data_IF_105391457178
#
_entry.id   IF_105391457178
#
_cell.length_a   1.000
_cell.length_b   1.000
_cell.length_c   1.000
_cell.angle_alpha   90.00
_cell.angle_beta   90.00
_cell.angle_gamma   90.00
#
_symmetry.space_group_name_H-M   'P 1'
#
loop_
_entity.id
_entity.type
_entity.pdbx_description
1 polymer ?
#
# COMPACT_ATOMS: atom_id res chain seq x y z
N UNK A 1 10.68 -2.69 -8.39
CA UNK A 1 10.24 -3.30 -7.54
C UNK A 1 10.89 -4.33 -6.74
N UNK A 2 11.98 -4.28 -7.03
CA UNK A 2 13.59 -5.08 -5.96
C UNK A 2 14.30 -4.38 -4.72
N UNK A 3 13.34 -2.57 -5.01
CA UNK A 3 13.93 -1.90 -3.64
C UNK A 3 13.02 -2.22 -2.63
N UNK A 4 11.64 -2.79 -2.67
CA UNK A 4 10.41 -2.89 -1.38
C UNK A 4 10.91 -3.80 -0.85
N UNK A 5 11.47 -4.55 -1.67
CA UNK A 5 11.48 -6.27 -1.21
C UNK A 5 13.21 -6.22 -0.04
N UNK A 6 13.83 -5.32 0.11
CA UNK A 6 14.95 -5.10 0.35
C UNK A 6 14.56 -4.93 1.89
N UNK A 7 13.75 -3.64 2.28
CA UNK A 7 13.18 -3.44 3.28
C UNK A 7 11.98 -3.97 4.25
N UNK A 8 11.40 -5.13 3.56
CA UNK A 8 10.57 -6.17 4.33
C UNK A 8 11.33 -7.04 4.51
N UNK A 9 12.34 -7.26 3.62
CA UNK A 9 13.25 -8.70 3.90
C UNK A 9 14.40 -8.34 5.50
N UNK A 10 14.84 -6.92 5.44
CA UNK A 10 15.31 -6.67 6.77
C UNK A 10 14.34 -6.76 7.85
N UNK A 11 12.92 -6.24 8.06
CA UNK A 11 12.38 -5.89 8.71
C UNK A 11 11.54 -8.13 9.17
N UNK A 12 11.16 -8.69 8.22
CA UNK A 12 11.22 -10.26 8.43
C UNK A 12 12.80 -11.27 8.57
N UNK A 13 13.42 -10.61 8.24
CA UNK A 13 14.86 -11.37 8.32
C UNK A 13 15.00 -10.82 10.28
N UNK A 14 14.76 -10.10 10.85
CA UNK A 14 14.87 -9.50 12.31
C UNK A 14 13.73 -9.92 12.78
N UNK A 15 12.36 -10.18 12.61
CA UNK A 15 11.85 -10.86 13.22
C UNK A 15 11.38 -11.89 13.40
N UNK A 16 11.81 -13.35 12.33
CA UNK A 16 11.78 -14.28 12.42
C UNK A 16 10.77 -14.56 11.53
N UNK A 17 9.34 -13.62 11.04
CA UNK A 17 8.15 -13.97 10.62
C UNK A 17 8.04 -13.65 9.08
N UNK A 18 7.89 -15.22 8.89
CA UNK A 18 8.15 -15.62 7.30
C UNK A 18 6.41 -15.58 6.90
N UNK A 19 6.37 -14.08 6.52
CA UNK A 19 4.72 -13.57 5.97
C UNK A 19 5.43 -13.34 3.97
N UNK A 20 4.38 -14.15 3.47
CA UNK A 20 4.28 -14.28 2.07
C UNK A 20 4.36 -12.73 1.61
N UNK A 21 5.31 -12.26 1.43
CA UNK A 21 5.48 -10.99 0.55
C UNK A 21 4.91 -11.61 -1.25
N UNK A 22 3.96 -11.01 -1.69
CA UNK A 22 3.09 -10.99 -2.84
C UNK A 22 4.53 -10.66 -3.89
N UNK A 23 5.08 -11.77 -4.53
CA UNK A 23 6.19 -11.16 -5.93
C UNK A 23 5.67 -11.89 -6.62
N UNK A 24 5.56 -11.00 -7.79
CA UNK A 24 5.60 -11.76 -8.96
C UNK A 24 6.42 -12.06 -9.67
N UNK A 25 6.23 -13.57 -9.96
CA UNK A 25 6.77 -15.01 -10.22
C UNK A 25 7.31 -14.91 -11.86
N UNK A 26 7.78 -13.76 -12.77
CA UNK A 26 8.26 -14.09 -13.97
C UNK A 26 9.66 -14.04 -14.29
N UNK A 27 10.97 -13.30 -13.28
CA UNK A 27 12.31 -12.96 -13.76
C UNK A 27 12.92 -13.52 -12.59
N UNK A 28 13.39 -14.41 -11.98
CA UNK A 28 14.54 -15.29 -11.89
C UNK A 28 15.23 -17.10 -12.22
N UNK A 29 15.51 -17.04 -13.08
CA UNK A 29 16.53 -17.96 -13.25
C UNK A 29 17.69 -17.98 -12.50
N UNK A 30 18.14 -19.31 -11.83
CA UNK A 30 19.30 -19.85 -11.59
C UNK A 30 20.17 -19.07 -10.77
N UNK A 31 20.61 -20.23 -9.62
CA UNK A 31 22.25 -20.35 -9.21
C UNK A 31 22.01 -20.67 -7.91
N UNK A 32 23.04 -22.21 -7.55
CA UNK A 32 23.61 -23.10 -6.94
C UNK A 32 22.99 -23.10 -5.45
N UNK A 33 22.44 -24.40 -5.01
CA UNK A 33 22.53 -25.37 -3.80
C UNK A 33 23.55 -25.08 -3.50
N UNK A 34 23.15 -24.96 -2.28
CA UNK A 34 24.78 -25.23 -0.88
C UNK A 34 23.96 -26.53 -0.16
N UNK A 35 24.31 -27.76 -0.02
CA UNK A 35 23.67 -28.93 0.97
C UNK A 35 23.96 -28.66 2.43
N UNK A 36 23.71 -28.88 3.32
CA UNK A 36 24.09 -28.97 4.44
C UNK A 36 23.25 -30.05 5.54
N UNK A 37 24.54 -31.23 5.47
CA UNK A 37 24.26 -32.81 6.10
C UNK A 37 23.99 -32.11 7.78
N UNK A 38 22.99 -32.33 8.19
CA UNK A 38 22.69 -32.75 10.18
C UNK A 38 23.17 -33.64 10.37
N UNK A 39 23.74 -33.95 10.73
CA UNK A 39 24.59 -35.47 11.42
C UNK A 39 23.49 -35.27 13.15
N UNK A 40 22.75 -36.34 13.53
CA UNK A 40 22.25 -35.84 15.18
C UNK A 40 22.88 -37.14 15.48
N UNK A 41 23.29 -37.08 16.98
CA UNK A 41 23.61 -37.86 18.15
C UNK A 41 22.72 -37.67 18.98
N UNK A 42 22.09 -39.24 19.23
CA UNK A 42 20.86 -39.04 20.72
C UNK A 42 21.43 -38.49 21.79
N UNK A 43 20.22 -37.66 22.69
CA UNK A 43 20.37 -37.46 23.90
C UNK A 43 19.84 -38.52 25.23
N UNK A 44 20.02 -39.36 26.02
CA UNK A 44 19.61 -39.78 26.99
C UNK A 44 18.73 -39.14 27.70
N UNK A 45 17.68 -39.74 27.70
CA UNK A 45 16.52 -38.91 29.03
C UNK A 45 16.68 -40.28 30.13
N UNK A 46 16.60 -39.62 31.25
CA UNK A 46 16.88 -40.60 32.44
C UNK A 46 15.79 -40.59 32.97
N UNK A 47 14.95 -41.85 33.96
CA UNK A 47 13.15 -41.50 34.24
C UNK A 47 13.43 -40.47 35.77
N UNK A 48 11.78 -40.62 35.90
CA UNK A 48 11.21 -39.07 36.87
C UNK A 48 9.81 -39.44 36.96
N UNK A 49 9.76 -40.62 37.82
CA UNK A 49 8.29 -41.13 38.55
C UNK A 49 7.34 -40.24 38.62
N UNK A 50 6.13 -40.64 38.06
CA UNK A 50 4.61 -40.20 38.39
C UNK A 50 4.12 -40.60 39.72
N UNK A 51 3.23 -39.74 40.71
CA UNK A 51 2.28 -39.69 41.10
C UNK A 51 0.87 -39.71 41.01
N UNK A 52 -0.08 -40.37 40.68
CA UNK A 52 -1.30 -39.90 40.33
C UNK A 52 -2.10 -40.24 41.65
N UNK A 53 -3.14 -39.00 41.59
CA UNK A 53 -3.80 -38.91 42.68
C UNK A 53 -5.28 -39.05 41.80
N UNK A 54 -6.11 -40.30 41.75
CA UNK A 54 -7.70 -40.17 41.41
C UNK A 54 -8.64 -39.68 42.66
N UNK A 55 -9.44 -39.14 41.83
CA UNK A 55 -10.67 -38.93 42.23
C UNK A 55 -11.90 -38.65 40.75
N UNK A 56 -12.99 -40.32 41.31
CA UNK A 56 -13.76 -40.67 40.42
C UNK A 56 -14.90 -39.39 40.45
N UNK A 57 -15.80 -38.99 40.01
CA UNK A 57 -17.08 -38.78 39.94
C UNK A 57 -17.58 -38.69 38.45
N UNK A 58 -18.50 -39.85 38.98
CA UNK A 58 -19.36 -40.38 37.70
C UNK A 58 -20.30 -39.17 37.42
N UNK A 59 -20.93 -39.32 35.99
CA UNK A 59 -22.31 -39.12 35.13
C UNK A 59 -22.31 -39.56 34.09
N UNK A 60 -23.75 -39.90 33.68
CA UNK A 60 -23.97 -41.36 32.57
C UNK A 60 -24.83 -40.70 31.50
N UNK A 61 -25.04 -41.79 30.62
CA UNK A 61 -25.99 -41.70 29.66
C UNK A 61 -26.03 -40.51 28.61
N UNK A 62 -26.18 -40.47 27.19
CA UNK A 62 -26.59 -41.08 26.03
C UNK A 62 -25.67 -41.21 24.79
N UNK A 63 -25.12 -41.91 24.27
CA UNK A 63 -25.63 -43.35 22.73
C UNK A 63 -27.06 -42.52 22.15
N UNK A 64 -25.53 -42.27 20.33
CA UNK A 64 -26.07 -42.74 19.63
C UNK A 64 -24.57 -42.43 18.50
N UNK A 65 -24.41 -43.39 17.78
CA UNK A 65 -24.26 -44.55 16.70
C UNK A 65 -25.14 -44.22 15.52
N UNK A 66 -23.75 -43.89 14.73
CA UNK A 66 -23.60 -44.51 13.35
C UNK A 66 -22.35 -44.46 12.83
N UNK A 67 -21.51 -45.65 12.50
CA UNK A 67 -21.29 -46.72 11.53
C UNK A 67 -21.51 -45.93 10.41
N UNK A 68 -19.57 -46.50 10.11
CA UNK A 68 -18.96 -47.14 8.83
C UNK A 68 -18.86 -46.37 7.57
N UNK A 69 -17.90 -46.80 6.62
CA UNK A 69 -17.32 -47.10 5.82
C UNK A 69 -16.44 -46.35 4.78
N UNK A 70 -15.12 -46.20 4.43
CA UNK A 70 -14.68 -46.97 4.20
C UNK A 70 -12.97 -46.38 3.85
N UNK A 71 -11.82 -47.59 3.94
CA UNK A 71 -10.75 -46.96 3.18
C UNK A 71 -10.54 -47.02 1.80
N UNK A 72 -10.31 -46.54 1.03
CA UNK A 72 -9.79 -45.92 -0.13
C UNK A 72 -8.44 -45.10 -0.73
N UNK A 73 -7.39 -46.02 -0.88
CA UNK A 73 -6.22 -45.19 -0.96
C UNK A 73 -5.80 -44.84 -2.35
N UNK A 74 -6.02 -43.92 -2.88
CA UNK A 74 -5.11 -42.93 -4.40
C UNK A 74 -4.45 -42.16 -3.91
N UNK A 75 -3.10 -42.05 -4.47
CA UNK A 75 -2.10 -41.38 -4.18
C UNK A 75 -2.03 -40.66 -5.64
N UNK A 76 -2.87 -39.33 -6.25
CA UNK A 76 -2.77 -38.64 -6.96
C UNK A 76 -1.49 -37.47 -6.95
N UNK A 77 -0.51 -38.05 -7.59
CA UNK A 77 0.07 -36.17 -7.41
C UNK A 77 -0.48 -35.02 -8.27
N UNK A 78 -1.64 -34.27 -7.48
CA UNK A 78 -2.48 -32.77 -7.90
C UNK A 78 -1.30 -32.10 -7.98
N UNK A 79 -0.56 -32.15 -9.36
CA UNK A 79 -0.43 -30.20 -9.44
C UNK A 79 -1.51 -29.34 -9.58
N UNK A 80 -1.16 -28.56 -8.15
CA UNK A 80 -1.66 -27.11 -7.53
C UNK A 80 -0.96 -26.11 -8.54
N UNK A 81 -1.42 -26.30 -9.79
CA UNK A 81 -1.89 -24.77 -10.33
C UNK A 81 -3.04 -23.99 -9.14
N UNK A 82 -1.94 -23.21 -9.11
CA UNK A 82 -2.62 -21.79 -8.17
C UNK A 82 -2.90 -20.92 -8.91
N UNK A 83 -4.24 -21.29 -9.82
CA UNK A 83 -5.50 -20.66 -10.32
C UNK A 83 -5.15 -19.05 -9.73
N UNK A 84 -4.91 -18.35 -9.55
CA UNK A 84 -4.87 -16.79 -9.02
C UNK A 84 -6.21 -16.41 -9.71
N UNK A 85 -6.87 -17.25 -8.72
CA UNK A 85 -8.68 -16.44 -9.40
C UNK A 85 -8.62 -14.90 -8.74
N UNK A 86 -8.48 -14.06 -9.66
CA UNK A 86 -8.17 -12.67 -9.84
C UNK A 86 -9.73 -12.95 -9.97
N UNK A 87 -10.48 -12.16 -8.96
CA UNK A 87 -12.12 -12.31 -9.01
C UNK A 87 -12.28 -11.00 -10.10
N UNK A 88 -13.12 -11.11 -11.13
CA UNK A 88 -13.27 -10.20 -11.90
C UNK A 88 -14.51 -9.20 -11.72
N UNK A 89 -14.10 -7.97 -10.86
CA UNK A 89 -15.51 -7.51 -10.69
C UNK A 89 -16.33 -7.44 -11.73
N UNK A 90 -17.57 -7.62 -11.59
CA UNK A 90 -18.88 -7.99 -11.77
C UNK A 90 -19.81 -6.71 -12.44
N UNK A 91 -20.13 -6.25 -13.69
CA UNK A 91 -21.15 -5.17 -13.49
C UNK A 91 -21.96 -4.74 -12.70
N UNK A 92 -22.54 -5.84 -12.36
CA UNK A 92 -23.71 -5.91 -11.31
C UNK A 92 -23.06 -4.80 -9.77
N UNK A 93 -21.70 -5.40 -9.68
CA UNK A 93 -20.98 -5.12 -8.77
C UNK A 93 -20.54 -3.26 -8.34
N UNK A 94 -20.16 -3.19 -9.55
CA UNK A 94 -20.00 -1.81 -9.87
C UNK A 94 -21.43 -1.28 -9.87
N UNK A 95 -22.38 -1.32 -10.38
CA UNK A 95 -23.68 -0.82 -10.60
C UNK A 95 -23.65 -0.46 -8.97
N UNK A 96 -23.90 -1.39 -7.78
CA UNK A 96 -24.21 -1.24 -6.75
C UNK A 96 -23.64 -0.23 -6.55
N UNK A 97 -22.24 -0.03 -6.56
CA UNK A 97 -21.37 0.62 -5.93
C UNK A 97 -21.28 2.22 -6.37
N UNK A 98 -22.15 2.67 -7.33
CA UNK A 98 -21.99 3.82 -8.28
C UNK A 98 -22.97 4.72 -7.37
N UNK A 99 -23.86 4.59 -5.98
CA UNK A 99 -24.09 5.33 -5.74
C UNK A 99 -25.25 5.88 -6.63
N UNK A 100 -25.42 7.43 -6.16
CA UNK A 100 -26.11 8.07 -6.81
C UNK A 100 -25.42 8.92 -8.68
N UNK A 101 -26.30 8.84 -9.43
CA UNK A 101 -24.83 9.10 -10.67
C UNK A 101 -25.14 10.35 -10.70
N UNK A 102 -23.94 11.16 -11.29
CA UNK A 102 -23.91 12.14 -11.82
C UNK A 102 -25.21 13.18 -12.20
N UNK A 103 -25.72 12.44 -13.38
CA UNK A 103 -26.99 13.02 -14.13
C UNK A 103 -28.19 12.65 -13.07
N UNK A 104 -28.62 12.63 -11.79
CA UNK A 104 -29.46 12.57 -11.24
C UNK A 104 -29.58 13.87 -10.58
N UNK A 105 -31.48 13.95 -10.56
CA UNK A 105 -31.30 15.27 -9.68
C UNK A 105 -30.88 15.38 -8.45
N UNK A 106 -30.94 14.15 -7.86
CA UNK A 106 -30.61 14.08 -6.46
C UNK A 106 -28.93 13.78 -6.29
N UNK A 107 -28.39 13.88 -7.43
CA UNK A 107 -27.03 13.90 -6.77
C UNK A 107 -26.40 15.19 -5.72
N UNK A 108 -26.70 16.01 -5.85
CA UNK A 108 -25.92 17.16 -5.27
C UNK A 108 -26.86 17.25 -3.57
N UNK A 109 -27.82 16.60 -3.54
CA UNK A 109 -28.50 16.05 -2.46
C UNK A 109 -27.21 14.95 -1.61
N UNK A 110 -26.79 14.31 -2.35
CA UNK A 110 -25.76 13.05 -2.19
C UNK A 110 -24.43 14.08 -1.48
N UNK A 111 -24.11 14.40 -2.42
CA UNK A 111 -22.89 15.16 -2.34
C UNK A 111 -22.90 16.36 -0.94
N UNK A 112 -23.83 16.50 -0.57
CA UNK A 112 -24.10 17.80 0.38
C UNK A 112 -24.25 16.91 1.44
N UNK A 113 -24.48 15.53 1.48
CA UNK A 113 -23.96 14.86 2.76
C UNK A 113 -23.13 14.25 2.62
N UNK A 114 -22.51 13.77 1.91
CA UNK A 114 -21.23 13.38 2.00
C UNK A 114 -19.96 14.48 2.71
N UNK A 115 -20.24 15.17 1.78
CA UNK A 115 -19.19 16.81 2.78
C UNK A 115 -19.75 16.75 4.27
N UNK A 116 -21.46 17.05 4.15
CA UNK A 116 -21.59 16.63 6.31
C UNK A 116 -20.86 15.80 6.35
N UNK A 117 -20.58 14.36 6.30
CA UNK A 117 -19.97 13.43 6.78
C UNK A 117 -18.39 13.34 6.84
N UNK A 118 -17.92 14.33 5.77
CA UNK A 118 -16.62 14.59 5.90
C UNK A 118 -16.27 15.21 6.81
N UNK A 119 -17.07 16.65 6.97
CA UNK A 119 -17.41 17.51 8.52
C UNK A 119 -17.33 17.64 9.38
N UNK A 120 -18.21 16.16 9.67
CA UNK A 120 -18.36 15.73 11.32
C UNK A 120 -17.44 14.70 11.90
N UNK A 121 -16.78 14.19 11.24
CA UNK A 121 -16.17 13.19 10.55
C UNK A 121 -14.72 13.10 11.61
N UNK A 122 -14.41 13.33 12.88
CA UNK A 122 -12.91 13.97 13.45
C UNK A 122 -11.67 12.95 13.84
N UNK A 123 -12.32 11.96 13.75
CA UNK A 123 -10.57 11.21 13.37
C UNK A 123 -10.12 11.64 11.91
N UNK A 124 -8.73 11.55 12.01
CA UNK A 124 -8.01 11.63 10.24
C UNK A 124 -8.15 9.77 9.73
N UNK A 125 -8.42 8.80 10.84
CA UNK A 125 -8.15 7.97 10.27
C UNK A 125 -9.71 7.26 9.77
N UNK A 126 -10.74 7.44 10.38
CA UNK A 126 -12.29 7.36 10.14
C UNK A 126 -12.58 8.12 9.27
N UNK A 127 -12.05 9.34 8.79
CA UNK A 127 -11.81 10.53 7.63
C UNK A 127 -11.35 10.18 6.17
N UNK A 128 -10.23 9.53 6.50
CA UNK A 128 -9.12 8.88 5.73
C UNK A 128 -10.26 7.67 4.95
N UNK A 129 -10.88 6.29 5.75
CA UNK A 129 -11.47 5.35 4.87
C UNK A 129 -13.12 5.86 4.56
N UNK A 130 -14.00 7.55 5.13
CA UNK A 130 -14.68 7.88 4.30
C UNK A 130 -14.04 8.40 3.12
N UNK A 131 -13.44 8.88 2.92
CA UNK A 131 -12.87 9.39 1.64
C UNK A 131 -12.06 8.31 0.48
N UNK A 132 -11.99 7.47 1.18
CA UNK A 132 -11.66 6.13 -0.16
C UNK A 132 -13.16 5.48 -0.39
N UNK A 133 -14.28 5.46 0.75
CA UNK A 133 -14.99 4.74 0.25
C UNK A 133 -15.64 5.93 -1.21
N UNK A 134 -16.31 6.87 -0.32
CA UNK A 134 -16.69 8.26 -1.48
C UNK A 134 -15.67 8.00 -2.76
N UNK A 135 -14.20 7.62 -3.09
CA UNK A 135 -13.57 7.20 -4.10
C UNK A 135 -14.33 6.60 -4.78
N UNK A 136 -14.34 5.23 -4.31
CA UNK A 136 -14.44 4.27 -4.76
C UNK A 136 -15.92 3.80 -5.25
N UNK A 137 -17.07 4.87 -4.74
CA UNK A 137 -18.26 5.32 -5.28
C UNK A 137 -18.07 5.88 -6.55
N UNK A 138 -17.09 6.70 -6.73
CA UNK A 138 -16.71 8.00 -7.34
C UNK A 138 -15.95 7.04 -8.99
N UNK A 139 -15.03 6.22 -8.65
CA UNK A 139 -14.72 5.22 -9.91
C UNK A 139 -15.71 4.21 -9.89
N UNK A 140 -16.67 3.84 -9.43
CA UNK A 140 -18.17 3.32 -10.07
C UNK A 140 -18.78 3.92 -10.44
N UNK A 141 -19.30 5.07 -10.49
CA UNK A 141 -19.85 6.41 -11.08
C UNK A 141 -19.35 6.74 -12.88
N UNK A 142 -17.86 6.30 -12.73
CA UNK A 142 -17.19 6.61 -13.64
C UNK A 142 -17.09 5.55 -15.08
N UNK A 143 -17.09 4.13 -13.90
CA UNK A 143 -17.25 3.09 -14.98
C UNK A 143 -19.29 3.27 -15.69
N UNK A 144 -19.74 3.29 -15.31
CA UNK A 144 -21.18 3.69 -15.38
C UNK A 144 -21.80 4.86 -16.60
N UNK A 145 -20.73 6.20 -16.56
CA UNK A 145 -21.02 6.50 -17.29
C UNK A 145 -20.53 6.21 -18.46
N UNK A 146 -19.19 5.61 -18.09
CA UNK A 146 -17.94 5.44 -19.81
C UNK A 146 -18.95 4.32 -20.52
N UNK A 147 -19.73 3.47 -19.60
CA UNK A 147 -20.58 2.43 -20.57
C UNK A 147 -21.69 3.03 -21.29
N UNK A 148 -22.49 4.69 -20.63
CA UNK A 148 -23.65 5.01 -21.01
C UNK A 148 -23.32 6.15 -22.28
N UNK A 149 -21.64 6.19 -22.76
CA UNK A 149 -21.46 7.25 -23.52
C UNK A 149 -21.39 8.02 -23.17
N UNK A 150 -21.23 8.65 -21.29
CA UNK A 150 -21.21 9.98 -20.82
C UNK A 150 -19.98 10.25 -20.85
N UNK A 151 -18.88 10.52 -21.39
CA UNK A 151 -17.48 10.17 -21.51
C UNK A 151 -17.23 11.54 -20.54
N UNK A 152 -17.40 12.87 -20.60
CA UNK A 152 -17.61 13.86 -19.89
C UNK A 152 -17.45 14.00 -18.36
N UNK A 153 -18.78 13.34 -18.17
CA UNK A 153 -18.77 13.14 -16.74
C UNK A 153 -18.23 11.87 -15.68
N UNK A 154 -18.13 10.81 -17.03
CA UNK A 154 -17.14 9.61 -16.57
C UNK A 154 -15.77 10.60 -16.49
N UNK A 155 -14.86 11.54 -17.03
CA UNK A 155 -14.01 12.00 -16.87
C UNK A 155 -13.46 12.82 -15.39
N UNK A 156 -14.76 13.75 -15.16
CA UNK A 156 -15.50 14.41 -14.06
C UNK A 156 -15.29 13.33 -12.33
N UNK A 157 -15.68 12.59 -12.74
CA UNK A 157 -16.23 11.60 -11.50
C UNK A 157 -14.51 11.01 -11.24
N UNK A 158 -13.67 10.14 -12.52
CA UNK A 158 -12.43 10.03 -12.61
C UNK A 158 -11.24 11.10 -11.63
N UNK A 159 -11.69 12.27 -12.11
CA UNK A 159 -10.79 13.55 -11.39
C UNK A 159 -11.35 13.56 -9.63
N UNK A 160 -12.66 13.58 -9.57
CA UNK A 160 -12.93 13.85 -7.95
C UNK A 160 -12.98 12.19 -7.16
N UNK A 161 -12.48 10.83 -7.67
CA UNK A 161 -12.27 9.85 -7.01
C UNK A 161 -10.39 10.13 -6.96
N UNK A 162 -9.43 10.86 -7.79
CA UNK A 162 -8.02 11.18 -7.97
C UNK A 162 -7.84 11.87 -6.39
N UNK A 163 -8.96 13.18 -6.20
CA UNK A 163 -8.86 14.07 -5.49
C UNK A 163 -8.91 13.51 -4.25
N UNK A 164 -10.46 12.24 -3.87
CA UNK A 164 -10.62 12.20 -3.10
C UNK A 164 -9.93 11.13 -2.38
N UNK A 165 -9.23 10.41 -2.80
CA UNK A 165 -8.23 9.23 -2.96
C UNK A 165 -7.11 10.25 -2.58
N UNK A 166 -6.44 10.69 -3.09
CA UNK A 166 -4.82 12.08 -2.68
C UNK A 166 -5.34 12.39 -1.09
N UNK A 167 -6.30 12.99 -1.31
CA UNK A 167 -6.92 13.55 0.74
C UNK A 167 -7.31 12.52 1.68
N UNK A 168 -7.62 11.13 1.30
CA UNK A 168 -7.30 10.00 1.94
C UNK A 168 -6.13 9.71 2.01
N UNK A 169 -5.19 9.42 1.66
CA UNK A 169 -3.75 9.29 1.93
C UNK A 169 -3.15 10.51 2.44
N UNK A 170 -3.71 11.87 2.46
CA UNK A 170 -3.11 12.71 3.18
C UNK A 170 -3.58 12.39 4.81
N UNK A 171 -4.57 12.05 5.20
CA UNK A 171 -5.65 11.89 6.28
C UNK A 171 -4.84 10.70 7.27
N UNK A 172 -4.73 9.59 6.38
CA UNK A 172 -3.77 8.23 6.82
C UNK A 172 -1.93 8.85 7.39
N UNK A 173 -1.10 9.85 6.45
CA UNK A 173 -0.25 10.46 6.86
C UNK A 173 -0.24 11.35 7.96
N UNK A 174 -1.41 11.61 8.45
CA UNK A 174 -1.85 12.60 9.53
C UNK A 174 -2.39 12.05 10.74
N UNK A 175 -2.83 11.04 11.02
CA UNK A 175 -3.38 9.78 11.62
C UNK A 175 -2.38 9.62 12.22
N UNK A 176 -1.11 9.12 11.61
CA UNK A 176 0.03 8.36 11.59
C UNK A 176 0.88 8.95 12.79
N UNK A 177 0.33 10.19 12.48
CA UNK A 177 1.77 10.93 12.78
C UNK A 177 1.50 11.39 14.16
N UNK A 178 -0.21 11.49 14.30
CA UNK A 178 -0.87 11.71 15.38
C UNK A 178 -1.55 10.51 16.91
N UNK A 179 -1.55 9.45 15.77
CA UNK A 179 -1.64 8.46 17.00
C UNK A 179 -0.84 7.57 16.60
N UNK A 180 -0.62 6.58 17.98
CA UNK A 180 -0.15 5.22 17.98
C UNK A 180 -0.46 4.03 17.89
N UNK A 181 -1.91 4.20 17.82
CA UNK A 181 -2.92 2.78 17.73
C UNK A 181 -3.48 2.85 16.24
N UNK A 182 -2.89 3.73 15.16
CA UNK A 182 -3.64 4.11 14.16
C UNK A 182 -3.83 2.83 12.88
N UNK A 183 -3.47 1.49 13.64
CA UNK A 183 -3.06 0.27 12.90
C UNK A 183 -4.11 -0.57 11.94
N UNK A 184 -5.69 -0.56 12.73
CA UNK A 184 -6.78 -1.65 13.11
C UNK A 184 -7.41 -0.96 11.51
N UNK A 185 -7.40 0.13 11.10
CA UNK A 185 -7.97 0.73 9.50
C UNK A 185 -7.66 0.36 8.45
N UNK A 186 -6.57 -0.21 8.76
CA UNK A 186 -5.13 0.09 7.39
C UNK A 186 -5.68 -1.21 6.68
N UNK A 187 -6.34 -2.18 7.08
CA UNK A 187 -6.70 -3.52 6.55
C UNK A 187 -8.18 -2.96 5.09
N UNK A 188 -8.96 -2.31 5.71
CA UNK A 188 -10.15 -1.66 5.50
C UNK A 188 -9.94 -1.03 4.10
N UNK A 189 -8.60 0.42 4.49
CA UNK A 189 -8.05 0.86 3.50
C UNK A 189 -7.56 0.36 2.69
N UNK A 190 -6.38 -0.88 2.63
CA UNK A 190 -6.21 -1.38 1.63
C UNK A 190 -6.39 -2.12 0.92
N UNK A 191 -7.95 -2.73 1.09
CA UNK A 191 -8.80 -3.41 0.65
C UNK A 191 -9.69 -2.06 -0.14
N UNK A 192 -10.26 -1.34 0.12
CA UNK A 192 -10.58 -0.17 -0.57
C UNK A 192 -9.90 0.53 -1.75
N UNK A 193 -8.17 0.42 -1.71
CA UNK A 193 -7.26 0.41 -2.68
C UNK A 193 -7.39 -0.32 -3.75
N UNK A 194 -7.42 -1.35 -3.64
CA UNK A 194 -7.54 -2.95 -4.15
C UNK A 194 -8.53 -2.57 -4.97
N UNK A 195 -9.75 -2.74 -4.76
CA UNK A 195 -11.26 -2.63 -5.11
C UNK A 195 -10.79 -1.45 -5.76
N UNK A 196 -10.32 -0.07 -5.96
CA UNK A 196 -10.49 1.05 -6.81
C UNK A 196 -9.48 0.60 -7.56
N UNK A 197 -8.19 0.02 -7.72
CA UNK A 197 -7.88 0.16 -9.10
C UNK A 197 -8.11 -1.07 -9.72
N UNK A 198 -8.59 -1.99 -8.81
CA UNK A 198 -9.57 -2.74 -9.83
C UNK A 198 -10.60 -2.36 -10.61
N UNK A 199 -11.42 -1.34 -10.36
CA UNK A 199 -12.16 -0.70 -11.15
C UNK A 199 -11.60 0.23 -11.81
N UNK A 200 -10.53 1.32 -11.98
CA UNK A 200 -9.65 1.78 -12.87
C UNK A 200 -9.28 0.83 -13.95
N UNK A 201 -9.07 -0.20 -13.50
CA UNK A 201 -8.28 -1.17 -14.28
C UNK A 201 -9.17 -1.32 -15.92
N UNK A 202 -10.57 -1.86 -15.19
CA UNK A 202 -11.88 -2.03 -15.76
C UNK A 202 -12.12 -0.95 -16.69
N UNK A 203 -12.15 0.35 -16.23
CA UNK A 203 -12.37 1.63 -16.98
C UNK A 203 -11.68 1.65 -17.92
N UNK A 204 -9.78 1.47 -17.61
CA UNK A 204 -9.38 1.83 -18.89
C UNK A 204 -9.08 1.15 -19.86
N UNK A 205 -9.92 -0.35 -19.50
CA UNK A 205 -9.97 -1.45 -20.75
C UNK A 205 -10.98 -0.74 -21.59
N UNK A 206 -11.81 -0.22 -21.73
CA UNK A 206 -13.29 0.38 -21.71
C UNK A 206 -13.50 2.34 -22.41
N UNK A 207 -12.14 3.13 -21.67
CA UNK A 207 -12.50 3.90 -21.86
C UNK A 207 -11.72 4.59 -23.30
N UNK A 208 -12.75 5.63 -23.80
CA UNK A 208 -11.98 6.01 -25.49
C UNK A 208 -10.46 6.37 -25.29
N UNK A 209 -9.43 6.45 -26.40
CA UNK A 209 -8.27 6.49 -25.73
C UNK A 209 -7.67 7.43 -25.61
N UNK A 210 -8.43 8.78 -25.55
CA UNK A 210 -8.14 10.03 -24.94
C UNK A 210 -8.22 10.13 -23.81
N UNK A 211 -8.74 9.09 -23.19
CA UNK A 211 -9.08 9.05 -21.40
C UNK A 211 -8.31 7.79 -20.54
N UNK A 212 -7.57 6.91 -21.30
CA UNK A 212 -6.86 5.95 -21.08
C UNK A 212 -5.69 6.96 -20.53
N UNK A 213 -5.05 7.38 -21.02
CA UNK A 213 -3.67 8.12 -20.47
C UNK A 213 -3.99 8.83 -19.19
N UNK A 214 -4.98 9.64 -18.80
CA UNK A 214 -5.23 9.97 -17.92
C UNK A 214 -5.94 9.11 -16.48
N UNK A 215 -6.48 7.84 -16.80
CA UNK A 215 -6.55 6.42 -16.12
C UNK A 215 -5.35 5.86 -16.00
N UNK A 216 -4.40 5.67 -16.34
CA UNK A 216 -3.24 4.82 -16.44
C UNK A 216 -2.03 5.84 -15.32
N UNK A 217 -2.47 7.55 -15.67
CA UNK A 217 -1.46 8.00 -14.78
C UNK A 217 -2.41 7.76 -13.29
N UNK A 218 -3.50 7.83 -13.60
CA UNK A 218 -4.33 8.00 -11.96
C UNK A 218 -3.87 6.34 -11.58
N UNK A 219 -3.76 5.34 -11.70
CA UNK A 219 -3.27 3.90 -11.40
C UNK A 219 -1.67 3.89 -11.53
N UNK A 220 -0.50 4.17 -11.68
CA UNK A 220 0.49 4.27 -11.66
C UNK A 220 0.64 5.33 -10.53
N UNK A 221 -0.52 6.57 -9.96
CA UNK A 221 0.00 7.27 -8.81
C UNK A 221 -0.34 6.42 -7.65
N UNK A 222 -1.59 5.36 -7.75
CA UNK A 222 -2.26 5.20 -6.84
C UNK A 222 -1.22 4.11 -6.65
N UNK A 223 -0.72 3.41 -7.64
CA UNK A 223 0.26 2.26 -7.35
C UNK A 223 1.47 3.16 -5.92
N UNK A 224 1.85 3.59 -6.39
CA UNK A 224 2.81 4.84 -5.10
C UNK A 224 2.10 5.20 -4.05
N UNK A 225 1.17 5.38 -4.46
CA UNK A 225 0.45 6.08 -2.80
C UNK A 225 0.12 4.82 -2.22
N UNK A 226 -0.13 3.77 -2.45
CA UNK A 226 -0.62 2.29 -1.69
C UNK A 226 0.83 1.50 -1.33
N UNK A 227 2.00 1.59 -1.69
CA UNK A 227 3.21 1.30 -1.70
C UNK A 227 3.70 2.45 -0.74
N UNK A 228 3.32 3.47 -0.85
CA UNK A 228 4.37 4.29 0.52
C UNK A 228 3.28 4.09 1.93
N UNK A 229 1.99 4.18 1.25
CA UNK A 229 1.13 3.80 2.65
C UNK A 229 1.36 2.72 3.30
N UNK A 230 1.85 1.58 2.59
CA UNK A 230 1.86 0.27 3.09
C UNK A 230 3.55 0.14 3.78
N UNK A 231 4.59 0.96 2.96
CA UNK A 231 5.91 0.97 3.89
C UNK A 231 5.65 1.67 4.98
N UNK A 232 5.08 2.64 5.28
CA UNK A 232 4.80 3.36 6.47
C UNK A 232 4.12 2.28 7.59
N UNK A 233 3.59 1.11 6.95
CA UNK A 233 2.52 0.86 7.97
C UNK A 233 3.23 -0.14 8.68
N UNK A 234 4.31 -1.10 7.17
CA UNK A 234 5.13 -2.11 7.79
C UNK A 234 6.22 -1.36 9.15
N UNK A 235 6.48 -0.02 8.72
CA UNK A 235 7.74 0.32 9.97
C UNK A 235 7.10 0.96 10.96
N UNK A 236 5.77 1.29 10.89
CA UNK A 236 5.25 1.78 12.16
C UNK A 236 4.80 0.36 13.42
N UNK A 237 4.22 -0.69 12.64
CA UNK A 237 3.87 -2.29 13.32
C UNK A 237 5.46 -2.57 13.69
N UNK A 238 6.28 -2.45 12.94
CA UNK A 238 7.72 -2.84 13.17
C UNK A 238 8.06 -2.34 14.88
N UNK A 239 8.19 -0.66 14.75
CA UNK A 239 8.22 0.02 15.71
C UNK A 239 7.70 -0.26 17.03
N UNK A 240 6.53 -0.56 16.79
CA UNK A 240 5.93 -1.02 17.76
C UNK A 240 6.10 -2.71 19.24
N UNK A 241 6.22 -2.84 17.75
CA UNK A 241 6.98 -4.46 18.45
C UNK A 241 7.92 -4.79 19.09
N UNK A 242 9.10 -3.29 18.54
CA UNK A 242 10.19 -3.08 18.85
C UNK A 242 10.21 -2.33 20.50
N UNK A 243 9.29 -1.58 20.20
CA UNK A 243 8.83 -0.97 21.78
C UNK A 243 8.77 -1.84 22.71
N UNK A 244 7.63 -2.54 22.65
CA UNK A 244 7.12 -3.88 23.02
C UNK A 244 8.03 -4.79 23.68
N UNK A 245 9.04 -4.86 22.91
CA UNK A 245 9.87 -6.32 23.12
C UNK A 245 11.20 -5.40 24.34
N UNK A 246 11.37 -4.06 23.84
CA UNK A 246 12.18 -3.26 24.96
C UNK A 246 11.67 -2.77 26.38
N UNK A 247 10.18 -2.66 26.51
CA UNK A 247 9.25 -2.75 27.54
C UNK A 247 9.48 -4.39 28.20
N UNK A 248 9.38 -5.68 27.74
CA UNK A 248 9.36 -6.49 28.19
C UNK A 248 10.46 -6.83 28.44
N UNK A 249 11.63 -6.93 27.78
CA UNK A 249 13.43 -7.10 28.52
C UNK A 249 13.65 -6.00 29.17
N UNK A 250 12.94 -5.20 29.87
CA UNK A 250 13.01 -4.07 30.67
C UNK A 250 12.45 -4.81 32.06
N UNK A 251 11.63 -5.43 32.14
CA UNK A 251 10.84 -5.94 33.19
C UNK A 251 11.41 -7.45 33.68
N UNK A 252 11.86 -7.76 32.78
CA UNK A 252 12.73 -8.90 32.75
C UNK A 252 14.20 -8.34 33.72
N UNK A 253 14.43 -7.60 33.27
CA UNK A 253 15.95 -6.85 33.74
C UNK A 253 16.09 -6.22 35.45
N UNK A 254 14.45 -5.81 35.59
CA UNK A 254 14.40 -5.63 36.61
C UNK A 254 13.70 -7.03 37.64
N UNK A 255 13.67 -7.46 37.18
CA UNK A 255 12.89 -9.04 37.50
C UNK A 255 14.51 -10.11 38.12
N UNK A 256 15.36 -10.11 37.41
CA UNK A 256 16.61 -10.47 37.09
C UNK A 256 17.48 -9.70 38.41
N UNK A 257 17.32 -8.04 38.52
CA UNK A 257 17.95 -7.43 39.35
C UNK A 257 17.71 -7.88 40.94
N UNK A 258 16.46 -8.40 40.89
CA UNK A 258 15.85 -8.73 42.37
C UNK A 258 16.09 -10.14 42.96
N UNK A 259 16.63 -10.55 41.88
CA UNK A 259 16.82 -12.80 42.38
C UNK A 259 18.77 -12.12 42.53
N UNK A 260 19.51 -11.33 42.57
CA UNK A 260 20.71 -11.31 42.46
C UNK A 260 21.48 -11.95 41.83
N UNK A 261 21.32 -12.82 40.92
CA UNK A 261 22.22 -13.75 40.18
C UNK A 261 22.79 -13.00 38.78
N UNK A 262 23.53 -12.55 39.24
CA UNK A 262 24.60 -12.19 38.21
C UNK A 262 24.72 -12.37 36.97
N UNK A 263 24.45 -13.73 36.80
CA UNK A 263 24.53 -14.51 35.24
C UNK A 263 23.00 -13.96 34.13
N UNK A 264 21.93 -13.97 35.23
CA UNK A 264 20.34 -13.79 35.28
C UNK A 264 20.61 -11.81 34.94
N UNK A 265 21.10 -11.37 35.56
CA UNK A 265 21.25 -9.80 35.11
C UNK A 265 22.09 -9.36 33.92
N UNK A 266 23.28 -10.08 33.86
CA UNK A 266 23.82 -9.82 32.57
C UNK A 266 23.35 -10.31 31.38
N UNK A 267 22.07 -11.12 31.34
CA UNK A 267 21.42 -11.76 30.09
C UNK A 267 20.42 -10.34 29.54
N UNK A 268 19.96 -10.59 30.71
CA UNK A 268 18.41 -9.52 30.48
C UNK A 268 19.30 -8.01 30.13
N UNK A 269 20.53 -7.50 30.50
CA UNK A 269 20.98 -6.55 30.13
C UNK A 269 21.18 -6.52 28.58
N UNK A 270 21.79 -7.29 28.13
CA UNK A 270 22.10 -8.08 26.87
C UNK A 270 20.71 -7.59 25.96
N UNK A 271 19.54 -8.29 26.43
CA UNK A 271 18.09 -8.73 25.93
C UNK A 271 17.86 -6.83 26.17
N UNK A 272 17.80 -6.15 26.74
CA UNK A 272 17.31 -4.85 27.07
C UNK A 272 18.00 -4.18 25.99
N UNK A 273 19.69 -4.51 25.83
CA UNK A 273 20.54 -3.86 24.25
C UNK A 273 19.86 -3.87 23.23
N UNK A 274 20.06 -5.27 22.83
CA UNK A 274 19.50 -5.50 21.73
C UNK A 274 17.97 -5.04 21.24
N UNK A 275 17.07 -5.42 22.35
CA UNK A 275 15.71 -4.40 21.71
C UNK A 275 15.34 -3.15 21.45
N UNK A 276 16.34 -2.52 22.60
CA UNK A 276 16.99 -0.77 21.94
C UNK A 276 17.37 -0.59 21.13
N UNK A 277 18.14 -1.11 20.27
CA UNK A 277 18.74 -1.10 18.87
C UNK A 277 18.28 -1.05 17.81
N UNK A 278 16.82 -2.62 18.02
CA UNK A 278 16.19 -2.74 17.38
C UNK A 278 15.07 -1.29 17.69
N UNK A 279 13.92 -1.39 18.53
CA UNK A 279 14.21 0.30 18.26
C UNK A 279 14.11 1.43 17.48
N UNK A 280 15.46 1.09 17.98
CA UNK A 280 16.13 2.83 17.12
C UNK A 280 16.30 2.38 15.77
N UNK A 281 16.59 0.81 14.85
CA UNK A 281 16.34 0.66 13.66
C UNK A 281 15.20 0.91 13.22
N UNK A 282 13.71 0.67 14.15
CA UNK A 282 12.88 0.58 13.59
C UNK A 282 12.46 2.40 13.86
N UNK A 283 12.53 3.21 14.56
CA UNK A 283 12.55 4.66 14.58
C UNK A 283 13.51 5.49 13.42
N UNK A 284 14.64 4.87 12.91
CA UNK A 284 14.96 5.47 11.90
C UNK A 284 14.41 5.20 10.25
N UNK A 285 13.82 3.51 10.43
CA UNK A 285 12.75 3.41 9.46
C UNK A 285 11.66 4.43 9.27
N UNK A 286 11.46 4.63 10.67
CA UNK A 286 9.79 5.02 10.14
C UNK A 286 10.62 6.58 10.00
N UNK A 287 11.29 7.16 10.25
CA UNK A 287 11.70 9.04 9.70
C UNK A 287 12.07 8.56 8.65
N UNK A 288 12.52 7.89 7.86
CA UNK A 288 13.07 7.54 6.23
C UNK A 288 11.45 7.53 5.41
N UNK A 289 10.93 6.89 5.97
CA UNK A 289 9.64 6.82 5.08
C UNK A 289 8.68 7.77 5.22
N UNK A 290 9.04 8.60 6.85
CA UNK A 290 8.30 9.68 6.77
C UNK A 290 8.68 10.68 5.43
N UNK A 291 9.95 11.17 5.20
CA UNK A 291 10.51 11.66 4.50
C UNK A 291 10.11 11.42 3.09
N UNK A 292 10.02 10.29 2.56
CA UNK A 292 9.56 9.59 1.13
C UNK A 292 8.20 9.99 1.16
N UNK A 293 7.05 9.60 1.84
CA UNK A 293 5.53 9.72 1.84
C UNK A 293 6.01 11.44 2.01
N UNK A 294 6.02 12.21 2.16
CA UNK A 294 5.88 13.68 2.25
C UNK A 294 6.87 14.29 1.03
N UNK A 295 7.79 13.68 0.52
CA UNK A 295 8.40 13.58 -0.65
C UNK A 295 7.68 13.72 -1.98
N UNK A 296 6.53 12.54 -1.84
CA UNK A 296 5.44 11.51 -2.36
C UNK A 296 4.33 12.58 -2.48
N UNK A 297 3.80 13.22 -2.16
CA UNK A 297 2.68 14.26 -0.95
C UNK A 297 3.16 15.20 -2.25
N UNK A 298 4.33 16.23 -1.99
CA UNK A 298 4.78 16.96 -2.89
C UNK A 298 4.26 17.14 -4.39
N UNK A 299 5.17 15.73 -4.66
CA UNK A 299 5.50 15.24 -6.13
C UNK A 299 3.72 15.75 -6.90
N UNK A 300 2.95 14.73 -6.08
CA UNK A 300 1.61 14.65 -5.84
C UNK A 300 0.60 15.70 -6.20
N UNK A 301 1.13 16.65 -4.98
CA UNK A 301 0.36 17.94 -5.11
C UNK A 301 1.11 19.16 -6.20
N UNK A 302 1.97 19.05 -7.00
CA UNK A 302 2.26 19.55 -8.13
C UNK A 302 2.11 18.80 -9.13
N UNK A 303 1.78 17.81 -9.52
CA UNK A 303 1.40 16.54 -10.34
C UNK A 303 -0.32 17.61 -10.85
N UNK A 304 -0.93 17.44 -9.57
CA UNK A 304 -2.48 17.61 -9.89
C UNK A 304 -2.95 19.33 -10.07
N UNK A 305 -1.53 20.11 -9.34
CA UNK A 305 -1.80 21.33 -10.01
C UNK A 305 -1.80 21.49 -11.64
N UNK A 306 -0.80 21.16 -12.08
CA UNK A 306 -0.34 21.15 -13.60
C UNK A 306 -1.64 20.32 -14.42
N UNK A 307 -2.40 19.01 -13.87
CA UNK A 307 -3.65 18.87 -14.46
C UNK A 307 -4.56 19.41 -14.45
N UNK A 308 -4.81 19.84 -13.33
CA UNK A 308 -5.70 21.58 -13.42
C UNK A 308 -5.83 22.36 -14.29
N UNK A 309 -4.27 22.94 -14.23
CA UNK A 309 -3.95 23.83 -15.26
C UNK A 309 -4.54 23.99 -16.48
N UNK A 310 -4.15 22.43 -16.95
CA UNK A 310 -4.62 22.01 -18.50
C UNK A 310 -5.60 21.58 -18.76
N UNK A 311 -6.64 21.09 -17.41
CA UNK A 311 -8.16 21.13 -17.51
C UNK A 311 -8.91 22.74 -17.89
N UNK A 312 -8.11 23.69 -16.86
CA UNK A 312 -8.90 25.35 -17.06
C UNK A 312 -8.17 25.79 -18.33
N UNK A 313 -7.55 25.01 -19.27
CA UNK A 313 -6.88 25.97 -20.21
C UNK A 313 -7.70 25.22 -21.63
N UNK A 314 -8.61 23.82 -21.15
CA UNK A 314 -8.99 22.93 -21.89
C UNK A 314 -10.64 23.61 -22.30
N UNK A 315 -11.18 23.67 -21.23
CA UNK A 315 -12.73 24.12 -20.60
C UNK A 315 -12.60 25.93 -21.88
N UNK A 316 -11.51 26.84 -21.41
CA UNK A 316 -11.56 27.75 -21.76
C UNK A 316 -11.17 27.90 -23.68
N UNK A 317 -10.73 26.89 -23.99
CA UNK A 317 -10.81 26.52 -25.27
C UNK A 317 -11.86 26.03 -25.71
N UNK A 318 -12.95 25.28 -25.07
CA UNK A 318 -14.19 25.08 -25.39
C UNK A 318 -15.32 25.91 -25.80
N UNK A 319 -15.27 26.48 -24.30
CA UNK A 319 -16.18 27.91 -23.74
C UNK A 319 -15.81 28.80 -25.12
N UNK A 320 -14.29 29.27 -25.67
CA UNK A 320 -14.46 29.98 -27.27
C UNK A 320 -14.86 29.39 -28.18
N UNK A 321 -14.92 28.26 -28.38
CA UNK A 321 -15.94 27.56 -29.41
C UNK A 321 -16.90 27.24 -29.50
N UNK A 322 -17.61 27.30 -28.18
CA UNK A 322 -19.16 27.01 -27.90
C UNK A 322 -19.16 28.60 -28.52
N UNK A 323 -19.34 29.63 -28.01
CA UNK A 323 -19.64 31.28 -28.27
C UNK A 323 -19.43 31.13 -29.98
N UNK A 324 -18.05 30.79 -30.28
CA UNK A 324 -17.87 30.98 -31.70
C UNK A 324 -19.02 30.38 -32.39
N UNK A 325 -19.90 28.86 -32.36
CA UNK A 325 -20.57 28.63 -32.92
C UNK A 325 -21.91 29.29 -33.18
N UNK A 326 -22.51 29.54 -31.41
CA UNK A 326 -23.25 30.48 -31.64
C UNK A 326 -23.74 31.25 -32.34
N UNK A 327 -22.20 31.72 -32.57
CA UNK A 327 -22.54 33.23 -33.67
C UNK A 327 -22.57 33.16 -35.36
N UNK A 328 -22.12 31.73 -35.62
CA UNK A 328 -21.64 31.73 -36.65
C UNK A 328 -23.63 30.73 -37.09
N UNK A 329 -24.23 30.61 -36.54
CA UNK A 329 -25.85 30.10 -36.47
C UNK A 329 -26.53 31.18 -37.17
N UNK A 330 -26.54 32.52 -36.77
CA UNK A 330 -26.85 33.67 -37.29
C UNK A 330 -26.54 34.74 -38.60
N UNK A 331 -25.83 33.45 -39.10
CA UNK A 331 -25.34 34.20 -40.58
C UNK A 331 -25.17 33.74 -41.53
N UNK A 332 -25.75 33.82 -43.01
CA UNK A 332 -26.38 33.07 -44.54
C UNK A 332 -24.69 32.58 -45.40
N UNK A 333 -24.90 31.47 -44.97
CA UNK A 333 -24.41 30.55 -46.03
C UNK A 333 -22.86 30.66 -47.35
N UNK A 334 -21.53 31.59 -46.11
CA UNK A 334 -20.39 31.80 -47.03
C UNK A 334 -19.60 31.59 -45.64
N UNK A 335 -19.09 30.08 -45.43
CA UNK A 335 -18.30 30.00 -44.68
C UNK A 335 -17.49 28.79 -44.57
N UNK A 336 -18.36 27.91 -45.53
CA UNK A 336 -17.50 26.48 -44.62
C UNK A 336 -16.09 26.07 -45.35
N UNK A 337 -15.44 26.78 -45.90
CA UNK A 337 -14.00 26.56 -46.16
C UNK A 337 -13.13 27.40 -45.59
N UNK A 338 -13.89 28.28 -44.69
CA UNK A 338 -12.98 28.90 -43.73
C UNK A 338 -12.57 28.40 -42.01
N UNK A 339 -13.93 27.66 -42.03
CA UNK A 339 -14.30 26.96 -41.01
C UNK A 339 -13.20 25.99 -40.59
N UNK A 340 -12.95 24.86 -41.62
CA UNK A 340 -12.07 23.87 -41.07
C UNK A 340 -10.26 24.29 -41.83
N UNK A 341 -10.47 25.48 -42.12
CA UNK A 341 -8.74 26.22 -42.00
C UNK A 341 -8.81 26.33 -40.19
N UNK A 342 -9.44 27.07 -39.94
CA UNK A 342 -9.43 27.40 -38.08
C UNK A 342 -9.76 26.20 -37.46
N UNK A 343 -9.87 25.15 -37.51
CA UNK A 343 -10.54 24.00 -36.96
C UNK A 343 -8.83 23.36 -37.09
N UNK A 344 -8.30 23.04 -38.15
CA UNK A 344 -6.49 22.70 -38.32
C UNK A 344 -5.71 23.83 -37.76
N UNK A 345 -6.17 24.86 -36.91
CA UNK A 345 -4.89 25.92 -36.66
C UNK A 345 -5.22 25.11 -34.70
N UNK A 346 -6.56 25.32 -34.42
CA UNK A 346 -7.03 25.03 -32.92
C UNK A 346 -6.45 23.03 -32.57
N UNK A 347 -6.68 22.39 -33.96
CA UNK A 347 -5.83 21.18 -33.51
C UNK A 347 -4.23 20.87 -33.42
N UNK A 348 -3.97 21.81 -34.25
CA UNK A 348 -2.04 22.19 -34.16
C UNK A 348 -2.04 22.51 -32.80
N UNK A 349 -2.97 23.91 -32.42
CA UNK A 349 -2.61 23.88 -31.20
C UNK A 349 -2.20 23.50 -30.16
N UNK A 350 -3.45 22.48 -29.95
CA UNK A 350 -3.52 21.27 -29.06
C UNK A 350 -2.40 20.61 -29.21
N UNK A 351 -1.85 19.88 -30.18
CA UNK A 351 -0.96 19.13 -30.35
C UNK A 351 0.61 19.58 -30.04
N UNK A 352 0.79 20.57 -30.21
CA UNK A 352 1.91 21.33 -29.82
C UNK A 352 2.17 21.62 -28.33
N UNK A 353 0.73 21.84 -27.65
CA UNK A 353 0.21 21.98 -25.94
C UNK A 353 0.81 20.81 -25.74
N UNK A 354 0.37 19.48 -25.85
CA UNK A 354 0.04 18.20 -25.58
C UNK A 354 1.50 17.79 -25.54
N UNK A 355 2.19 18.00 -26.61
CA UNK A 355 3.81 17.49 -27.19
C UNK A 355 4.93 18.31 -25.73
N UNK A 356 4.49 19.57 -25.71
CA UNK A 356 4.83 20.37 -24.18
C UNK A 356 4.46 19.82 -22.97
N UNK A 357 4.04 19.84 -22.78
CA UNK A 357 2.85 18.61 -21.61
C UNK A 357 4.04 17.35 -21.27
N UNK A 358 3.98 16.96 -22.39
CA UNK A 358 4.72 15.27 -22.14
C UNK A 358 6.53 15.67 -22.01
N UNK A 359 6.99 16.77 -22.87
CA UNK A 359 8.31 17.07 -22.76
C UNK A 359 8.31 17.12 -21.27
N UNK A 360 7.62 18.31 -20.82
CA UNK A 360 7.44 18.64 -19.06
C UNK A 360 7.51 17.24 -18.27
N UNK A 361 6.79 16.32 -18.30
CA UNK A 361 6.51 15.34 -17.39
C UNK A 361 7.83 14.44 -17.61
N UNK A 362 8.15 14.10 -18.73
CA UNK A 362 9.76 13.27 -18.86
C UNK A 362 10.50 14.01 -18.47
N UNK A 363 10.99 15.17 -18.22
CA UNK A 363 11.76 15.90 -17.49
C UNK A 363 11.92 15.94 -15.91
N UNK A 364 10.92 15.86 -15.81
CA UNK A 364 10.11 15.68 -14.13
C UNK A 364 10.23 14.62 -13.76
N UNK A 365 10.28 13.42 -14.60
CA UNK A 365 10.10 12.34 -14.06
C UNK A 365 11.75 11.54 -14.15
N UNK A 366 12.58 11.87 -15.01
CA UNK A 366 14.17 11.75 -15.06
C UNK A 366 14.66 12.52 -14.16
N UNK A 367 14.11 13.84 -13.55
CA UNK A 367 14.57 14.39 -11.94
C UNK A 367 14.64 13.94 -10.97
N UNK A 368 12.95 12.92 -11.00
CA UNK A 368 13.15 12.10 -9.72
C UNK A 368 13.59 10.85 -9.81
N UNK A 369 13.95 10.49 -10.91
CA UNK A 369 14.43 9.05 -10.92
C UNK A 369 16.33 9.23 -10.41
N UNK A 370 16.64 10.59 -10.78
CA UNK A 370 17.94 11.33 -10.46
C UNK A 370 18.00 11.43 -8.66
N UNK A 371 17.16 11.90 -7.91
CA UNK A 371 16.90 12.28 -6.96
C UNK A 371 16.78 10.89 -6.16
N UNK A 372 16.07 9.73 -6.23
CA UNK A 372 15.85 8.35 -5.95
C UNK A 372 16.78 7.56 -6.00
N UNK A 373 17.66 8.04 -7.36
CA UNK A 373 19.19 6.92 -7.22
C UNK A 373 20.10 7.77 -6.28
N UNK A 374 20.06 9.39 -5.65
CA UNK A 374 20.67 9.56 -4.78
C UNK A 374 20.81 9.03 -3.42
N UNK A 375 19.57 9.37 -3.40
CA UNK A 375 18.72 8.45 -2.01
C UNK A 375 18.78 6.85 -1.86
N UNK A 376 19.37 6.27 -2.89
CA UNK A 376 19.66 4.79 -2.63
C UNK A 376 21.13 4.48 -2.39
N UNK A 377 21.56 5.29 -2.95
CA UNK A 377 23.48 5.29 -2.79
C UNK A 377 23.29 5.76 -1.26
N UNK A 378 22.47 6.61 -0.70
CA UNK A 378 22.72 7.34 0.96
C UNK A 378 22.06 5.91 1.72
N UNK A 379 21.03 4.78 2.00
CA UNK A 379 20.29 3.94 2.20
C UNK A 379 21.53 3.30 2.29
N UNK A 380 21.94 3.00 1.32
CA UNK A 380 22.98 1.81 1.11
C UNK A 380 24.20 2.12 1.86
N UNK A 381 24.89 3.30 1.88
CA UNK A 381 25.77 4.20 2.71
C UNK A 381 25.61 3.50 3.84
N UNK A 382 24.53 4.13 4.82
CA UNK A 382 23.70 3.51 6.30
C UNK A 382 24.18 2.45 6.38
N UNK A 383 23.36 1.37 5.17
CA UNK A 383 23.14 0.28 5.56
C UNK A 383 24.30 -0.47 5.95
N UNK A 384 25.56 -0.22 5.23
CA UNK A 384 27.11 -0.65 5.06
C UNK A 384 27.44 -0.16 6.25
N UNK A 385 27.46 0.89 7.09
CA UNK A 385 27.99 1.36 8.25
C UNK A 385 27.05 0.82 8.94
N UNK A 386 26.00 0.28 9.47
CA UNK A 386 25.20 0.17 10.26
C UNK A 386 25.83 -1.58 10.31
N UNK A 387 25.68 -2.08 9.43
CA UNK A 387 26.78 -3.67 9.32
C UNK A 387 27.91 -4.05 10.21
N UNK A 388 28.64 -2.76 9.20
CA UNK A 388 30.32 -2.67 10.03
C UNK A 388 29.99 -2.48 11.35
N UNK A 389 29.35 -2.07 12.07
CA UNK A 389 29.16 -1.20 13.18
C UNK A 389 28.58 -2.82 13.93
N UNK A 390 27.70 -3.41 13.97
CA UNK A 390 27.11 -4.56 14.34
C UNK A 390 28.25 -5.77 14.33
N UNK A 391 29.22 -6.04 13.22
CA UNK A 391 30.20 -6.94 13.31
C UNK A 391 31.43 -6.49 14.00
N UNK A 392 31.64 -5.27 14.36
CA UNK A 392 32.32 -4.83 15.11
C UNK A 392 32.00 -5.00 17.15
N UNK A 393 30.99 -4.75 16.89
CA UNK A 393 30.01 -4.85 18.31
C UNK A 393 30.40 -6.62 18.73
N UNK A 394 30.15 -7.81 17.80
CA UNK A 394 29.96 -8.61 17.68
C UNK A 394 31.01 -9.70 18.08
N UNK A 395 32.21 -8.83 17.35
CA UNK A 395 33.18 -9.37 17.28
C UNK A 395 34.13 -9.11 18.89
N UNK A 396 33.70 -7.93 19.38
CA UNK A 396 34.25 -7.39 20.54
C UNK A 396 33.68 -8.13 21.79
N UNK A 397 32.48 -8.80 21.82
CA UNK A 397 31.84 -9.40 22.64
C UNK A 397 32.04 -10.81 22.75
N UNK A 398 32.59 -11.68 21.61
CA UNK A 398 33.23 -12.60 21.18
C UNK A 398 34.76 -12.89 21.79
N UNK A 399 35.11 -11.44 21.53
CA UNK A 399 36.69 -11.49 22.46
C UNK A 399 36.57 -11.39 24.20
N UNK A 400 35.29 -10.64 24.12
CA UNK A 400 35.21 -10.59 26.31
C UNK A 400 34.53 -12.05 26.55
N UNK A 401 34.10 -12.73 25.97
CA UNK A 401 33.16 -14.27 26.13
C UNK A 401 34.35 -15.24 26.09
N UNK A 402 35.57 -15.19 25.32
CA UNK A 402 36.79 -15.76 25.55
C UNK A 402 37.55 -15.58 26.88
N UNK A 403 37.81 -14.54 26.80
CA UNK A 403 38.54 -13.84 27.98
C UNK A 403 37.83 -14.42 29.39
N UNK A 404 36.40 -14.66 29.78
CA UNK A 404 35.58 -15.03 31.06
C UNK A 404 35.78 -16.39 31.25
N UNK A 405 36.15 -17.02 29.30
CA UNK A 405 36.10 -18.55 30.34
C UNK A 405 37.53 -19.12 30.37
N UNK A 406 38.63 -18.34 30.48
CA UNK A 406 40.37 -18.36 30.98
C UNK A 406 40.46 -17.86 32.12
#
# INVERSE_FOLDING_TARGET
MKKKIAVIVLVAALTGMSHNAYANPEDATNTSQVTSETTSQPIVEENGTITETVTEEENKVASENVSGTTVENENEATNEATANTQSEITQEEVNDSAGILPNSPFYNIERGIEQLQISITKSEEELAALKVKFATERASEAVVMTNQGQDELASKAINNYIELLSSATEHINKAIETKDEAVQKFEELNEAYKKSEEILKTILEKAPEDSKLAIENALNKQDKDIAAVNGFYVAKEAFFLARHQLEDAKKELEEAKKSGDVALISSAEEKVKEAEALKDAANSSKEEIKKLSKQAEKEIKAGMKQIKKANDKIEKVEEKESDKKEKAIEGPKQSEENLNEEEKKVEAKAKKEEEKLREANKKSEEKAREEDKKLQEKVKEEAKKTEEKVKKEGEKLREEAKKAEE
#
